data_IF_114972556124
#
_entry.id   IF_114972556124
#
_cell.length_a   1.000
_cell.length_b   1.000
_cell.length_c   1.000
_cell.angle_alpha   90.00
_cell.angle_beta   90.00
_cell.angle_gamma   90.00
#
_symmetry.space_group_name_H-M   'P 1'
#
loop_
_entity.id
_entity.type
_entity.pdbx_description
1 polymer ?
#
# COMPACT_ATOMS: atom_id res chain seq x y z
N UNK A 1 -1.37 3.37 -3.42
CA UNK A 1 0.09 2.36 -3.66
C UNK A 1 0.91 2.43 -2.46
N UNK A 2 1.51 1.20 -2.17
CA UNK A 2 2.42 1.04 -1.10
C UNK A 2 3.48 1.82 -0.68
N UNK A 3 3.97 2.36 0.24
CA UNK A 3 5.45 2.94 -0.04
C UNK A 3 6.39 2.21 0.29
N UNK A 4 7.34 1.81 -0.21
CA UNK A 4 8.62 1.06 -0.11
C UNK A 4 10.04 1.79 0.64
N UNK A 5 10.12 1.92 1.38
CA UNK A 5 11.43 2.60 2.52
C UNK A 5 12.79 1.38 2.58
N UNK A 6 11.93 -0.26 2.98
CA UNK A 6 13.12 -0.76 3.13
C UNK A 6 12.13 -2.38 2.89
N UNK A 7 12.81 -3.11 3.10
CA UNK A 7 12.35 -4.81 2.16
C UNK A 7 11.24 -5.35 2.91
N UNK A 8 11.43 -5.14 4.75
CA UNK A 8 10.00 -5.40 4.66
C UNK A 8 8.66 -4.90 4.19
N UNK A 9 8.71 -3.12 3.98
CA UNK A 9 7.64 -2.57 3.55
C UNK A 9 7.66 -2.77 1.69
N UNK A 10 8.81 -3.34 1.13
CA UNK A 10 8.98 -4.33 -0.34
C UNK A 10 7.57 -5.35 -0.26
N UNK A 11 8.02 -6.24 1.11
CA UNK A 11 6.52 -7.60 1.24
C UNK A 11 5.94 -7.06 1.44
N UNK A 12 5.66 -6.12 1.99
CA UNK A 12 3.80 -5.41 2.45
C UNK A 12 3.78 -5.26 1.24
N UNK A 13 4.35 -4.62 0.46
CA UNK A 13 4.29 -3.94 -0.97
C UNK A 13 2.94 -5.05 -1.93
N UNK A 14 4.28 -6.28 -2.03
CA UNK A 14 3.77 -7.70 -3.31
C UNK A 14 2.40 -8.05 -2.17
N UNK A 15 2.53 -8.51 -0.67
CA UNK A 15 1.52 -8.90 -0.19
C UNK A 15 -0.17 -8.24 -1.02
N UNK A 16 0.35 -6.70 -0.63
CA UNK A 16 -1.09 -5.52 -1.46
C UNK A 16 -1.43 -6.01 -2.64
N UNK A 17 -0.76 -5.81 -3.53
CA UNK A 17 -0.42 -5.86 -5.20
C UNK A 17 -1.41 -7.75 -5.38
N UNK A 18 -0.41 -8.68 -4.56
CA UNK A 18 -1.17 -9.74 -4.55
C UNK A 18 -2.83 -10.09 -4.42
N UNK A 19 -3.02 -9.22 -3.10
CA UNK A 19 -4.54 -9.05 -2.86
C UNK A 19 -5.61 -8.12 -3.83
N UNK A 20 -5.00 -7.49 -4.33
CA UNK A 20 -5.48 -6.78 -5.41
C UNK A 20 -5.77 -7.25 -7.25
N UNK A 21 -4.40 -8.24 -7.00
CA UNK A 21 -4.11 -8.82 -8.63
C UNK A 21 -5.56 -10.05 -8.24
N UNK A 22 -5.64 -10.57 -6.94
CA UNK A 22 -6.71 -11.38 -7.40
C UNK A 22 -8.22 -11.24 -6.59
N UNK A 23 -8.22 -9.89 -6.45
CA UNK A 23 -9.51 -9.09 -6.28
C UNK A 23 -10.21 -9.63 -5.14
N UNK A 24 -8.73 -9.70 -4.24
CA UNK A 24 -9.36 -10.15 -2.97
C UNK A 24 -9.29 -9.17 -1.32
N UNK A 25 -8.88 -7.91 -2.35
CA UNK A 25 -8.97 -6.53 -0.69
C UNK A 25 -9.63 -6.18 -0.06
N UNK A 26 -11.09 -6.64 -0.29
CA UNK A 26 -11.78 -6.66 0.40
C UNK A 26 -12.06 -7.19 1.83
N UNK A 27 -11.58 -8.87 0.97
CA UNK A 27 -11.70 -9.74 2.34
C UNK A 27 -10.31 -9.74 3.40
N UNK A 28 -9.47 -9.37 2.58
CA UNK A 28 -8.19 -9.49 3.37
C UNK A 28 -7.10 -8.22 3.97
N UNK A 29 -7.42 -6.82 3.25
CA UNK A 29 -6.55 -5.57 3.31
C UNK A 29 -6.63 -5.49 4.67
N UNK A 30 -8.06 -5.07 5.75
CA UNK A 30 -8.45 -4.37 7.07
C UNK A 30 -7.25 -6.04 7.71
N UNK A 31 -7.82 -7.44 7.88
CA UNK A 31 -7.56 -8.54 8.59
C UNK A 31 -6.19 -8.44 8.46
N UNK A 32 -5.30 -8.36 7.02
CA UNK A 32 -4.08 -7.99 7.04
C UNK A 32 -3.15 -6.90 8.02
N UNK A 33 -4.16 -6.12 7.76
CA UNK A 33 -3.48 -5.02 8.82
C UNK A 33 -3.68 -5.37 9.81
N UNK A 34 -4.55 -5.67 10.97
CA UNK A 34 -4.79 -6.18 11.90
C UNK A 34 -4.12 -7.59 12.35
N UNK A 35 -3.64 -8.07 11.50
CA UNK A 35 -2.82 -9.41 11.60
C UNK A 35 -0.69 -8.78 12.00
N UNK A 36 -0.85 -8.08 11.30
CA UNK A 36 0.60 -7.39 11.33
C UNK A 36 0.85 -6.06 12.29
N UNK A 37 -0.20 -5.55 12.58
CA UNK A 37 0.12 -4.13 13.48
C UNK A 37 -0.87 -4.81 15.11
N UNK A 38 -1.84 -4.82 15.12
CA UNK A 38 -2.31 -5.73 16.93
C UNK A 38 -2.13 -7.02 16.96
N UNK A 39 -1.87 -8.34 16.37
CA UNK A 39 -1.62 -9.45 16.36
C UNK A 39 -0.11 -9.77 16.19
N UNK A 40 0.35 -8.73 15.79
CA UNK A 40 1.92 -8.93 15.50
C UNK A 40 2.77 -10.25 14.78
N UNK A 41 1.83 -11.40 13.99
CA UNK A 41 2.06 -12.23 13.18
C UNK A 41 3.54 -12.07 12.74
N UNK A 42 3.68 -12.69 12.69
CA UNK A 42 5.31 -13.17 11.84
C UNK A 42 5.07 -13.62 10.35
N UNK A 43 4.45 -12.91 9.45
CA UNK A 43 3.94 -12.76 8.22
C UNK A 43 5.29 -12.03 7.33
N UNK A 44 6.40 -13.00 7.09
CA UNK A 44 7.42 -12.33 6.23
C UNK A 44 8.42 -13.36 5.25
N UNK A 45 7.70 -14.23 4.65
CA UNK A 45 8.19 -14.99 3.73
C UNK A 45 6.63 -14.73 2.63
N UNK A 46 6.65 -15.44 1.36
CA UNK A 46 5.17 -15.64 0.68
C UNK A 46 4.45 -17.05 0.75
N UNK A 47 5.10 -18.21 1.49
CA UNK A 47 4.10 -19.03 2.27
C UNK A 47 3.30 -18.88 3.43
N UNK A 48 4.32 -18.10 4.38
CA UNK A 48 3.72 -17.71 5.64
C UNK A 48 2.14 -16.92 5.28
N UNK A 49 2.50 -16.14 4.26
CA UNK A 49 1.74 -14.86 3.44
C UNK A 49 0.01 -15.85 2.96
N UNK A 50 0.63 -16.76 2.31
CA UNK A 50 -0.16 -17.79 1.31
C UNK A 50 -0.88 -18.45 2.80
N UNK A 51 -0.03 -19.09 3.45
CA UNK A 51 -1.01 -19.69 4.30
C UNK A 51 -1.92 -18.93 5.28
N UNK A 52 -1.37 -17.69 5.69
CA UNK A 52 -2.48 -17.04 6.15
C UNK A 52 -3.46 -16.69 5.31
N UNK A 53 -3.47 -16.24 4.36
CA UNK A 53 -4.23 -15.79 3.18
C UNK A 53 -5.44 -17.02 3.44
N UNK A 54 -5.18 -18.40 3.51
CA UNK A 54 -5.87 -19.72 3.14
C UNK A 54 -6.96 -19.81 4.72
N UNK A 55 -6.07 -19.09 5.69
CA UNK A 55 -7.03 -19.44 6.68
C UNK A 55 -8.49 -18.08 6.80
N UNK A 56 -8.36 -17.13 5.54
CA UNK A 56 -9.79 -16.58 5.52
C UNK A 56 -10.55 -16.91 4.42
N UNK A 57 -9.87 -18.44 3.37
CA UNK A 57 -10.66 -18.77 2.10
C UNK A 57 -10.05 -18.61 0.93
N UNK A 58 -8.37 -17.96 1.03
CA UNK A 58 -7.95 -17.85 -0.67
C UNK A 58 -7.19 -19.06 -0.81
N UNK A 59 -6.90 -19.30 -2.06
CA UNK A 59 -6.45 -20.43 -2.50
C UNK A 59 -5.21 -19.93 -2.74
N UNK A 60 -4.08 -21.06 -1.65
CA UNK A 60 -2.66 -20.74 -1.32
C UNK A 60 -2.08 -20.50 -2.36
N UNK A 61 -2.23 -21.22 -3.69
CA UNK A 61 -1.54 -21.91 -4.92
C UNK A 61 -1.31 -20.72 -5.53
N UNK A 62 -2.56 -20.26 -5.93
CA UNK A 62 -2.71 -19.21 -7.01
C UNK A 62 -2.25 -17.81 -5.81
N UNK A 63 -2.32 -17.64 -4.64
CA UNK A 63 -1.70 -16.81 -3.99
C UNK A 63 -0.13 -16.70 -3.81
N UNK A 64 0.01 -17.78 -4.05
CA UNK A 64 2.07 -17.73 -4.67
C UNK A 64 2.63 -17.60 -5.48
N UNK A 65 1.59 -18.06 -6.78
CA UNK A 65 1.86 -18.27 -8.06
C UNK A 65 1.86 -16.71 -8.61
N UNK A 66 0.76 -15.96 -8.12
CA UNK A 66 0.62 -14.53 -7.94
C UNK A 66 1.55 -13.68 -7.45
N UNK A 67 1.67 -13.56 -6.13
CA UNK A 67 2.97 -12.94 -5.22
C UNK A 67 4.17 -12.93 -5.86
N UNK A 68 4.36 -13.75 -6.61
CA UNK A 68 6.19 -13.97 -7.28
C UNK A 68 5.80 -13.31 -8.64
N UNK A 69 4.66 -13.00 -9.85
CA UNK A 69 3.93 -12.97 -10.90
C UNK A 69 4.69 -11.38 -11.41
N UNK A 70 5.37 -11.70 -12.48
CA UNK A 70 5.76 -10.23 -13.08
C UNK A 70 4.91 -9.18 -12.66
N UNK A 71 3.55 -9.09 -13.04
CA UNK A 71 2.55 -8.36 -13.09
C UNK A 71 2.68 -7.22 -11.30
N UNK A 72 2.94 -8.31 -10.38
CA UNK A 72 3.35 -7.89 -9.22
C UNK A 72 4.33 -7.25 -8.89
N UNK A 73 5.49 -7.75 -9.40
CA UNK A 73 6.78 -7.48 -9.49
C UNK A 73 6.87 -6.03 -9.98
N UNK A 74 6.04 -5.64 -11.53
CA UNK A 74 6.09 -4.56 -12.32
C UNK A 74 5.78 -3.50 -11.05
N UNK A 75 4.55 -3.70 -10.39
CA UNK A 75 3.55 -2.48 -9.70
C UNK A 75 4.55 -2.18 -8.16
N UNK A 76 4.93 -3.29 -7.77
CA UNK A 76 6.10 -3.02 -6.41
C UNK A 76 7.34 -2.53 -7.24
N UNK A 77 7.58 -2.44 -8.48
CA UNK A 77 9.44 -1.47 -9.14
C UNK A 77 8.64 -0.34 -9.25
N UNK A 78 7.14 -0.30 -10.05
CA UNK A 78 6.55 1.35 -9.63
C UNK A 78 6.50 2.33 -8.32
N UNK A 79 6.62 1.28 -7.67
CA UNK A 79 5.45 1.70 -6.39
C UNK A 79 6.79 2.06 -5.73
N UNK A 80 7.86 1.25 -5.71
CA UNK A 80 9.63 1.74 -4.97
C UNK A 80 10.24 2.75 -5.68
N UNK A 81 9.66 3.04 -7.56
CA UNK A 81 10.20 4.49 -8.25
C UNK A 81 9.20 5.54 -7.64
N UNK A 82 7.95 5.56 -7.52
CA UNK A 82 7.62 6.75 -6.85
C UNK A 82 7.58 7.22 -5.79
N UNK A 83 7.98 6.09 -4.79
CA UNK A 83 8.37 6.59 -3.22
C UNK A 83 9.51 7.44 -3.23
N UNK A 84 10.80 7.10 -4.29
CA UNK A 84 11.77 8.27 -4.42
C UNK A 84 11.55 9.41 -4.59
N UNK A 85 10.98 9.21 -6.13
CA UNK A 85 10.22 10.46 -7.07
C UNK A 85 9.73 11.40 -6.40
N UNK A 86 8.58 11.36 -5.66
CA UNK A 86 8.24 12.08 -4.16
C UNK A 86 8.67 11.88 -2.96
N UNK A 87 9.98 11.98 -3.09
CA UNK A 87 10.57 12.25 -1.67
C UNK A 87 10.26 11.46 -0.36
N UNK A 88 9.10 10.55 -0.78
CA UNK A 88 8.72 10.51 0.59
C UNK A 88 9.40 9.72 1.57
N UNK A 89 9.31 9.98 3.39
CA UNK A 89 10.35 9.51 3.96
C UNK A 89 9.39 8.71 5.33
N UNK A 90 8.04 8.64 5.18
CA UNK A 90 6.76 8.09 6.31
C UNK A 90 5.25 7.87 5.42
N UNK A 91 4.93 7.37 6.06
CA UNK A 91 3.63 7.29 6.02
C UNK A 91 2.33 7.95 6.60
N UNK A 92 1.23 8.15 6.52
CA UNK A 92 0.58 8.39 5.12
C UNK A 92 1.14 9.48 4.36
N UNK A 93 1.48 9.47 3.52
CA UNK A 93 1.47 11.06 2.53
C UNK A 93 0.99 10.71 1.65
N UNK A 94 0.30 11.97 0.92
CA UNK A 94 -0.43 11.98 0.35
C UNK A 94 -0.49 12.62 -1.23
N UNK A 95 -0.13 12.57 -2.43
CA UNK A 95 0.09 13.51 -3.66
C UNK A 95 -0.97 13.65 -3.99
N UNK A 96 -1.03 14.84 -4.45
CA UNK A 96 -1.99 15.53 -5.03
C UNK A 96 -2.16 16.00 -6.68
N UNK A 97 -2.25 15.07 -7.58
CA UNK A 97 -1.72 15.45 -9.15
C UNK A 97 -0.55 15.38 -9.55
N UNK A 98 0.11 14.38 -8.59
CA UNK A 98 1.23 14.03 -8.84
C UNK A 98 2.41 15.56 -8.76
N UNK A 99 1.75 16.59 -8.32
CA UNK A 99 2.36 17.75 -8.20
C UNK A 99 2.74 18.45 -6.27
N UNK A 100 1.51 17.70 -6.26
CA UNK A 100 1.27 18.38 -4.54
C UNK A 100 1.44 17.69 -3.67
N UNK A 101 2.13 17.53 -2.40
CA UNK A 101 2.39 16.67 -1.09
C UNK A 101 2.10 17.46 -0.17
N UNK A 102 1.53 16.36 0.65
CA UNK A 102 0.66 16.70 1.98
C UNK A 102 1.08 15.27 3.22
N UNK A 103 0.43 15.65 4.58
CA UNK A 103 0.86 14.47 5.13
C UNK A 103 -0.13 15.14 6.37
N UNK A 104 -0.29 14.28 7.15
CA UNK A 104 -1.22 14.73 8.82
C UNK A 104 -0.16 15.77 9.62
N UNK A 105 0.91 15.76 9.56
CA UNK A 105 1.75 16.60 10.01
C UNK A 105 1.72 18.20 9.22
N UNK A 106 1.79 18.01 8.38
CA UNK A 106 1.91 19.17 7.43
C UNK A 106 0.34 19.92 7.54
N UNK A 107 -0.69 18.94 7.66
CA UNK A 107 -2.34 19.52 7.70
C UNK A 107 -2.54 20.38 8.93
N UNK A 108 -2.20 19.78 9.85
CA UNK A 108 -2.25 20.27 11.53
C UNK A 108 -3.12 19.21 12.12
N UNK A 109 -3.46 18.19 11.51
CA UNK A 109 -4.16 16.82 12.15
C UNK A 109 -4.42 16.34 11.42
N UNK A 110 -5.65 14.89 11.81
CA UNK A 110 -5.91 14.34 10.71
C UNK A 110 -7.23 14.76 10.31
N UNK A 111 -8.02 15.73 10.85
CA UNK A 111 -9.24 15.95 10.71
C UNK A 111 -9.12 17.17 9.53
N UNK A 112 -7.62 17.81 9.42
CA UNK A 112 -7.73 18.90 8.64
C UNK A 112 -6.96 18.33 7.12
N UNK A 113 -6.52 17.11 7.38
CA UNK A 113 -5.78 16.67 6.28
C UNK A 113 -6.66 16.62 5.30
N UNK A 114 -8.02 15.91 5.27
CA UNK A 114 -8.91 15.92 4.35
C UNK A 114 -9.28 17.01 3.81
N UNK A 115 -9.49 18.22 4.16
CA UNK A 115 -9.43 19.64 3.67
C UNK A 115 -9.01 20.38 2.80
N UNK A 116 -7.14 19.98 3.65
CA UNK A 116 -6.04 20.33 2.57
C UNK A 116 -6.32 19.82 1.33
N UNK A 117 -6.51 18.12 1.64
CA UNK A 117 -6.56 17.59 -0.17
C UNK A 117 -7.37 18.08 -0.62
N UNK A 118 -8.75 18.17 -0.50
CA UNK A 118 -9.32 19.09 -0.94
C UNK A 118 -9.41 19.91 -1.95
N UNK A 119 -8.33 21.38 -1.15
CA UNK A 119 -7.82 22.13 -1.38
C UNK A 119 -6.87 22.10 -2.54
N UNK A 120 -5.81 21.54 -2.03
CA UNK A 120 -5.00 20.82 -2.97
C UNK A 120 -5.38 20.41 -4.35
N UNK A 121 -6.64 19.86 -4.41
CA UNK A 121 -7.21 18.84 -5.92
C UNK A 121 -7.71 19.98 -6.57
N UNK A 122 -8.51 20.87 -5.77
CA UNK A 122 -9.02 22.15 -6.10
C UNK A 122 -8.59 23.02 -7.33
N UNK A 123 -6.73 23.42 -6.59
CA UNK A 123 -6.11 23.98 -7.06
C UNK A 123 -5.75 23.78 -8.31
N UNK A 124 -5.08 22.57 -8.29
CA UNK A 124 -4.27 21.49 -9.23
C UNK A 124 -5.31 21.48 -11.00
N UNK A 125 -6.72 21.39 -10.60
CA UNK A 125 -7.58 21.27 -11.18
C UNK A 125 -7.97 22.70 -12.19
N UNK A 126 -7.27 24.33 -11.59
CA UNK A 126 -7.42 25.08 -11.83
C UNK A 126 -6.20 25.55 -12.72
N UNK A 127 -5.57 25.03 -12.68
CA UNK A 127 -3.91 25.19 -13.17
C UNK A 127 -3.49 24.62 -14.20
N UNK A 128 -4.98 23.97 -14.83
CA UNK A 128 -4.91 22.91 -16.23
C UNK A 128 -5.58 24.02 -17.06
#
# INVERSE_FOLDING_TARGET
MPAILNDSWAFDAHAFYTMEALGLTKLLHDAYFDAIHEERKRIFTPEHFADWAATHGADRQTVLETFTSFGVSAKVTYASDMTRRYQTNGVPTIIVDGTYQTKVSMAGGPNELIDLINHLAAKAQGER
#
